data_IF_767886599225
#
_entry.id   IF_767886599225
#
_cell.length_a   1.000
_cell.length_b   1.000
_cell.length_c   1.000
_cell.angle_alpha   90.00
_cell.angle_beta   90.00
_cell.angle_gamma   90.00
#
_symmetry.space_group_name_H-M   'P 1'
#
loop_
_entity.id
_entity.type
_entity.pdbx_description
1 polymer ?
#
# COMPACT_ATOMS: atom_id res chain seq x y z
N UNK A 1 -0.57 13.02 -2.18
CA UNK A 1 -0.24 11.98 -1.29
C UNK A 1 -0.86 12.28 0.42
N UNK A 2 -0.64 11.81 1.30
CA UNK A 2 -1.35 12.34 2.22
C UNK A 2 -0.89 13.40 3.09
N UNK A 3 -1.92 14.39 3.44
CA UNK A 3 -1.69 15.74 4.19
C UNK A 3 -0.45 15.01 5.52
N UNK A 4 0.73 15.97 5.85
CA UNK A 4 1.42 15.47 6.93
C UNK A 4 1.19 15.65 8.33
N UNK A 5 -0.72 15.88 8.53
CA UNK A 5 -1.25 15.84 9.70
C UNK A 5 -1.47 14.18 10.47
N UNK A 6 -1.12 12.97 9.37
CA UNK A 6 -1.38 11.86 10.33
C UNK A 6 0.35 11.73 10.80
N UNK A 7 -0.11 11.96 11.80
CA UNK A 7 1.00 12.00 13.07
C UNK A 7 1.72 10.93 13.02
N UNK A 8 2.85 10.19 12.61
CA UNK A 8 3.59 9.15 12.76
C UNK A 8 2.76 8.66 14.05
N UNK A 9 2.86 8.77 15.13
CA UNK A 9 1.93 8.04 15.89
C UNK A 9 0.63 7.09 15.61
N UNK A 10 -0.55 7.95 15.08
CA UNK A 10 -1.60 7.33 15.30
C UNK A 10 -1.42 6.40 13.86
N UNK A 11 -0.64 6.72 12.27
CA UNK A 11 -0.47 5.64 11.67
C UNK A 11 0.10 4.35 12.34
N UNK A 12 1.40 4.16 13.28
CA UNK A 12 1.96 3.28 13.81
C UNK A 12 0.97 2.76 14.70
N UNK A 13 -0.12 3.27 15.63
CA UNK A 13 -1.15 2.74 16.26
C UNK A 13 -1.99 1.94 15.70
N UNK A 14 -2.40 2.14 14.46
CA UNK A 14 -3.28 1.82 13.73
C UNK A 14 -2.26 0.52 13.04
N UNK A 15 -1.14 0.51 12.59
CA UNK A 15 -1.14 -0.83 11.84
C UNK A 15 -0.02 -1.85 12.76
N UNK A 16 -0.83 -1.46 13.76
CA UNK A 16 0.05 -2.37 15.23
C UNK A 16 -0.98 -2.72 15.91
N UNK A 17 -2.18 -2.24 15.05
CA UNK A 17 -3.97 -2.27 16.43
C UNK A 17 -3.94 -3.87 16.27
N UNK A 18 -4.14 -4.74 17.40
CA UNK A 18 -4.34 -6.10 17.72
C UNK A 18 -3.68 -7.06 16.57
N UNK A 19 -2.26 -6.90 16.50
CA UNK A 19 -2.04 -8.07 15.60
C UNK A 19 -2.00 -9.28 15.73
N UNK A 20 -2.32 -9.77 16.81
CA UNK A 20 -2.72 -11.28 17.38
C UNK A 20 -4.16 -11.72 16.72
N UNK A 21 -4.76 -10.67 16.57
CA UNK A 21 -6.05 -10.99 15.83
C UNK A 21 -6.11 -10.73 14.36
N UNK A 22 -5.44 -9.33 14.18
CA UNK A 22 -5.70 -9.00 12.74
C UNK A 22 -4.74 -9.74 12.00
N UNK A 23 -4.72 -10.05 10.71
CA UNK A 23 -3.92 -10.68 9.96
C UNK A 23 -3.17 -9.89 8.24
N UNK A 24 -4.04 -9.33 8.05
CA UNK A 24 -4.68 -8.83 7.25
C UNK A 24 -4.85 -7.19 7.02
N UNK A 25 -4.00 -6.01 6.32
CA UNK A 25 -4.24 -4.62 6.98
C UNK A 25 -4.10 -4.23 5.50
N UNK A 26 -5.27 -3.35 5.07
CA UNK A 26 -6.09 -2.87 3.93
C UNK A 26 -5.34 -1.56 3.72
N UNK A 27 -4.59 -1.26 2.65
CA UNK A 27 -4.68 0.65 3.27
C UNK A 27 -3.95 0.89 1.97
N UNK A 28 -4.18 2.49 2.30
CA UNK A 28 -3.64 3.36 1.22
C UNK A 28 -2.86 4.61 2.16
N UNK A 29 -2.42 4.19 3.07
CA UNK A 29 -1.53 4.87 3.87
C UNK A 29 -0.94 4.21 4.92
N UNK A 30 0.49 4.18 5.58
CA UNK A 30 1.53 3.88 5.42
C UNK A 30 2.36 3.38 7.07
N UNK A 31 3.04 1.56 7.06
CA UNK A 31 3.33 1.65 8.54
C UNK A 31 5.10 1.84 7.81
N UNK A 32 5.34 2.44 9.03
CA UNK A 32 6.81 2.54 9.29
C UNK A 32 7.64 1.68 10.30
N UNK A 33 6.69 0.63 10.60
CA UNK A 33 7.44 -0.62 11.19
C UNK A 33 6.80 -2.27 10.63
N UNK A 34 7.82 -2.67 10.78
CA UNK A 34 7.71 -3.87 9.01
C UNK A 34 6.93 -5.07 10.56
N UNK A 35 6.14 -5.23 10.83
CA UNK A 35 5.18 -6.07 11.49
C UNK A 35 5.44 -7.30 11.96
N UNK A 36 6.77 -7.25 12.27
CA UNK A 36 7.34 -8.37 12.60
C UNK A 36 7.02 -8.96 13.97
N UNK A 37 5.60 -9.09 14.61
CA UNK A 37 5.35 -9.88 15.67
C UNK A 37 4.10 -9.40 14.97
N UNK A 38 3.26 -10.39 14.93
CA UNK A 38 1.78 -10.95 14.85
C UNK A 38 1.58 -12.25 14.35
N UNK A 39 -0.20 -12.53 13.89
CA UNK A 39 -0.43 -13.77 13.17
C UNK A 39 0.13 -15.12 13.82
N UNK A 40 0.34 -14.81 15.33
CA UNK A 40 1.17 -16.17 16.40
C UNK A 40 2.45 -16.32 15.92
N UNK A 41 3.44 -14.97 15.04
CA UNK A 41 4.44 -15.18 14.52
C UNK A 41 4.83 -15.73 13.41
N UNK A 42 4.00 -15.18 12.15
CA UNK A 42 3.78 -15.19 10.58
C UNK A 42 4.38 -14.47 10.05
N UNK A 43 4.21 -13.47 11.05
CA UNK A 43 3.82 -12.02 10.57
C UNK A 43 2.42 -11.33 9.72
N UNK A 44 2.28 -9.95 9.67
CA UNK A 44 1.18 -9.61 9.01
C UNK A 44 1.71 -8.91 7.41
N UNK A 45 -0.04 -9.36 7.08
CA UNK A 45 0.25 -8.96 5.71
C UNK A 45 -0.46 -7.55 5.12
N UNK A 46 0.20 -6.41 4.90
CA UNK A 46 -0.18 -5.31 4.64
C UNK A 46 -0.24 -5.12 3.42
N UNK A 47 -1.36 -4.80 2.28
CA UNK A 47 -1.90 -4.49 1.17
C UNK A 47 -1.54 -2.99 0.77
N UNK A 48 -1.14 -2.68 -0.21
CA UNK A 48 -1.01 -1.17 -0.82
C UNK A 48 -1.66 -1.23 -2.00
N UNK A 49 -2.77 0.06 -2.24
CA UNK A 49 -2.55 0.37 -3.55
C UNK A 49 -1.47 1.26 -4.34
N UNK A 50 -0.98 1.38 -5.16
CA UNK A 50 -0.13 1.75 -6.07
C UNK A 50 -1.20 3.55 -6.01
N UNK A 51 0.16 4.52 -6.12
CA UNK A 51 -0.54 5.77 -6.30
C UNK A 51 -1.32 6.44 -7.20
N UNK A 52 -2.13 7.34 -7.52
CA UNK A 52 -3.15 8.01 -8.39
C UNK A 52 -2.86 8.90 -9.21
N UNK A 53 -1.47 9.00 -9.46
CA UNK A 53 -0.27 10.01 -9.93
C UNK A 53 -0.50 9.62 -11.21
N UNK A 54 -0.50 8.47 -11.84
CA UNK A 54 -0.22 8.57 -13.25
C UNK A 54 -0.56 9.16 -14.65
N UNK A 55 -1.31 10.22 -14.40
CA UNK A 55 -1.78 11.54 -15.17
C UNK A 55 -0.62 12.83 -15.14
N UNK A 56 0.31 12.35 -13.93
CA UNK A 56 0.91 13.47 -13.54
C UNK A 56 2.07 12.70 -14.17
N UNK A 57 2.78 11.64 -14.39
CA UNK A 57 3.65 11.21 -14.53
C UNK A 57 4.23 10.97 -13.34
N UNK A 58 3.23 10.44 -11.87
CA UNK A 58 4.13 10.20 -10.89
C UNK A 58 4.51 8.84 -10.95
N UNK A 59 5.99 8.63 -10.32
CA UNK A 59 6.34 7.30 -9.95
C UNK A 59 6.09 6.94 -8.77
N UNK A 60 5.60 5.83 -7.81
CA UNK A 60 5.36 5.37 -7.34
C UNK A 60 6.18 4.62 -6.26
N UNK A 61 7.67 4.56 -6.66
CA UNK A 61 8.80 4.72 -6.25
C UNK A 61 9.16 5.52 -5.17
N UNK A 62 8.35 6.73 -5.39
CA UNK A 62 8.68 7.82 -4.27
C UNK A 62 7.79 8.19 -3.19
N UNK A 63 6.83 7.09 -2.82
CA UNK A 63 5.81 6.41 -2.10
C UNK A 63 6.52 5.51 -1.22
N UNK A 64 6.70 6.10 -0.08
CA UNK A 64 7.91 4.75 1.03
C UNK A 64 7.26 4.17 1.81
N UNK A 65 6.16 3.60 1.64
CA UNK A 65 5.19 3.00 2.10
C UNK A 65 5.21 1.57 0.85
N UNK A 66 5.05 1.93 -0.23
CA UNK A 66 4.71 1.16 -1.40
C UNK A 66 6.24 0.26 -1.62
N UNK A 67 7.22 1.38 -1.62
CA UNK A 67 8.90 0.63 -1.84
C UNK A 67 9.43 -0.32 -0.41
N UNK A 68 8.51 -1.11 -0.05
CA UNK A 68 8.62 -1.20 1.54
C UNK A 68 8.63 -2.62 0.96
N UNK A 69 9.58 -4.04 1.33
CA UNK A 69 9.81 -5.17 1.29
C UNK A 69 8.20 -5.52 2.39
N UNK A 70 7.75 -5.11 3.18
CA UNK A 70 6.78 -5.25 3.66
C UNK A 70 5.58 -5.57 3.48
N UNK A 71 5.05 -5.00 2.62
CA UNK A 71 4.22 -4.39 1.76
C UNK A 71 3.37 -4.94 0.44
N UNK A 72 2.74 -5.61 0.38
CA UNK A 72 2.08 -6.35 -0.62
C UNK A 72 1.68 -5.24 -1.66
N UNK A 73 2.00 -4.99 -2.69
CA UNK A 73 1.72 -3.74 -3.22
C UNK A 73 0.49 -4.25 -4.81
N UNK A 74 -0.23 -3.26 -5.05
CA UNK A 74 -1.56 -3.57 -5.82
C UNK A 74 -1.32 -2.55 -7.04
N UNK A 75 -1.70 -2.70 -8.43
CA UNK A 75 -1.85 -1.47 -9.18
C UNK A 75 -3.40 -1.69 -9.88
N UNK A 76 -3.81 -1.46 -10.89
CA UNK A 76 -5.14 -1.20 -10.99
C UNK A 76 -5.25 -1.53 -12.45
N UNK A 77 -5.45 -2.39 -13.09
CA UNK A 77 -6.24 -2.65 -14.16
C UNK A 77 -8.11 -2.16 -15.15
N UNK A 78 -8.23 -1.57 -15.79
CA UNK A 78 -9.61 -1.42 -16.22
C UNK A 78 -10.10 -2.52 -16.67
N UNK A 79 -11.53 -2.84 -16.60
CA UNK A 79 -12.47 -3.71 -17.53
C UNK A 79 -11.94 -4.13 -18.94
N UNK A 80 -11.60 -3.54 -19.71
CA UNK A 80 -10.72 -2.96 -20.69
C UNK A 80 -9.64 -3.96 -21.12
N UNK A 81 -8.51 -4.92 -19.78
CA UNK A 81 -7.78 -5.27 -19.28
C UNK A 81 -6.35 -4.11 -19.79
N UNK A 82 -6.91 -2.99 -19.41
CA UNK A 82 -5.86 -1.85 -19.93
C UNK A 82 -5.31 -1.34 -18.78
N UNK A 83 -4.34 -0.41 -18.28
CA UNK A 83 -3.91 0.56 -17.34
C UNK A 83 -4.86 1.23 -17.38
N UNK A 84 -4.83 1.44 -15.98
CA UNK A 84 -6.08 2.91 -15.83
C UNK A 84 -5.22 4.17 -16.06
N UNK A 85 -5.91 5.42 -16.03
CA UNK A 85 -5.20 6.50 -16.39
C UNK A 85 -4.69 7.23 -14.97
N UNK A 86 -5.03 6.99 -13.83
CA UNK A 86 -4.33 7.06 -12.56
C UNK A 86 -3.32 6.07 -12.31
N UNK A 87 -2.84 5.11 -12.63
CA UNK A 87 -1.86 4.07 -12.02
C UNK A 87 -0.77 4.60 -12.20
N UNK A 88 0.22 4.73 -11.31
CA UNK A 88 1.46 5.12 -11.40
C UNK A 88 2.15 4.09 -11.88
N UNK A 89 2.99 3.91 -12.23
CA UNK A 89 4.45 3.09 -13.08
C UNK A 89 5.39 2.87 -12.36
N UNK A 90 6.04 1.86 -11.20
CA UNK A 90 7.33 1.70 -10.89
C UNK A 90 7.62 0.02 -10.50
N UNK A 91 8.72 -0.17 -10.61
CA UNK A 91 9.12 -1.73 -10.54
C UNK A 91 8.44 -2.10 -8.83
N UNK A 92 8.11 -1.53 -7.98
CA UNK A 92 7.86 -1.85 -6.91
C UNK A 92 6.13 -2.72 -6.88
N UNK A 93 5.45 -2.30 -8.16
CA UNK A 93 4.21 -3.32 -8.01
C UNK A 93 4.35 -4.42 -8.45
N UNK A 94 3.48 -5.26 -7.32
CA UNK A 94 3.83 -6.88 -7.39
C UNK A 94 2.50 -7.52 -8.06
N UNK A 95 1.41 -6.90 -8.37
CA UNK A 95 0.04 -7.27 -8.98
C UNK A 95 -0.90 -6.22 -9.15
N UNK A 96 -2.24 -6.48 -9.85
CA UNK A 96 -2.87 -6.09 -10.64
C UNK A 96 -4.29 -6.32 -10.05
N UNK A 97 -5.10 -5.39 -10.13
CA UNK A 97 -6.51 -6.01 -9.16
C UNK A 97 -7.43 -5.15 -10.25
N UNK A 98 -8.90 -5.38 -10.65
CA UNK A 98 -9.62 -4.47 -11.28
C UNK A 98 -10.10 -3.73 -10.79
N UNK A 99 -10.18 -2.30 -11.05
CA UNK A 99 -10.88 -0.99 -10.71
C UNK A 99 -11.44 -0.39 -12.33
N UNK A 100 -11.77 1.04 -11.76
CA UNK A 100 -12.37 1.89 -12.87
C UNK A 100 -11.30 2.53 -13.49
N UNK A 101 -11.80 2.92 -15.00
CA UNK A 101 -10.19 3.69 -15.66
C UNK A 101 -10.81 3.80 -17.12
#
# INVERSE_FOLDING_TARGET
>A
MLNDQVINRIEAESLSYNTDHINIFSNNGGPKDGGKKGHGGKGITYVWATDNGGMRNDDCSYDGYMDRIYTLSVSSVTEDDTSSWYAGKCPDTLTLTFSNG
#
